data_IF_343929301853
#
_entry.id   IF_343929301853
#
_cell.length_a   1.000
_cell.length_b   1.000
_cell.length_c   1.000
_cell.angle_alpha   90.00
_cell.angle_beta   90.00
_cell.angle_gamma   90.00
#
_symmetry.space_group_name_H-M   'P 1'
#
loop_
_entity.id
_entity.type
_entity.pdbx_description
1 polymer ?
#
# COMPACT_ATOMS: atom_id res chain seq x y z
N UNK A 1 -13.57 4.17 -1.07
CA UNK A 1 -14.09 2.59 -1.74
C UNK A 1 -14.70 1.77 -0.54
N UNK A 2 -15.87 1.04 -0.02
CA UNK A 2 -15.97 0.01 0.59
C UNK A 2 -16.43 -1.12 0.47
N UNK A 3 -16.24 -2.12 0.86
CA UNK A 3 -17.18 -3.48 0.68
C UNK A 3 -17.85 -4.46 2.00
N UNK A 4 -18.56 -5.45 2.30
CA UNK A 4 -18.74 -6.02 2.97
C UNK A 4 -18.80 -7.73 2.94
N UNK A 5 -18.19 -8.21 3.52
CA UNK A 5 -17.57 -9.59 4.43
C UNK A 5 -18.71 -10.30 3.27
N UNK A 6 -18.60 -11.41 3.25
CA UNK A 6 -19.98 -12.63 2.69
C UNK A 6 -20.63 -12.93 3.75
N UNK A 7 -20.15 -13.10 4.99
CA UNK A 7 -21.14 -12.93 6.15
C UNK A 7 -21.58 -11.93 6.54
N UNK A 8 -21.24 -11.06 6.72
CA UNK A 8 -22.55 -9.35 6.90
C UNK A 8 -21.27 -9.21 8.17
N UNK A 9 -20.39 -10.13 8.86
CA UNK A 9 -19.74 -9.51 9.80
C UNK A 9 -18.94 -8.34 10.10
N UNK A 10 -17.94 -8.14 8.60
CA UNK A 10 -16.75 -7.00 8.45
C UNK A 10 -17.34 -6.31 7.53
N UNK A 11 -16.88 -5.13 7.66
CA UNK A 11 -17.16 -4.39 6.02
C UNK A 11 -15.67 -3.37 6.57
N UNK A 12 -14.91 -3.30 5.19
CA UNK A 12 -14.09 -2.38 5.19
C UNK A 12 -14.36 -0.89 4.20
N UNK A 13 -13.39 0.39 4.76
CA UNK A 13 -13.60 1.49 3.72
C UNK A 13 -12.55 1.78 3.85
N UNK A 14 -12.05 1.67 2.22
CA UNK A 14 -10.57 2.33 1.68
C UNK A 14 -10.50 4.03 1.43
N UNK A 15 -9.73 4.94 2.13
CA UNK A 15 -9.89 6.41 1.81
C UNK A 15 -8.85 6.92 0.94
N UNK A 16 -8.79 8.07 0.91
CA UNK A 16 -8.10 9.04 0.62
C UNK A 16 -6.84 9.59 1.53
N UNK A 17 -7.05 9.33 2.04
CA UNK A 17 -6.10 9.42 3.64
C UNK A 17 -4.97 8.09 3.83
N UNK A 18 -5.09 7.18 2.89
CA UNK A 18 -3.83 6.19 2.38
C UNK A 18 -4.77 4.69 3.77
N UNK A 19 -5.77 5.13 4.34
CA UNK A 19 -5.72 3.92 5.24
C UNK A 19 -6.89 3.09 4.66
N UNK A 20 -6.95 1.74 5.28
CA UNK A 20 -8.28 0.97 5.02
C UNK A 20 -8.54 0.65 6.47
N UNK A 21 -9.75 1.14 7.15
CA UNK A 21 -10.65 1.17 8.27
C UNK A 21 -11.22 -0.56 8.14
N UNK A 22 -11.17 -1.48 9.58
CA UNK A 22 -11.93 -2.91 9.45
C UNK A 22 -12.99 -1.60 10.78
N UNK A 23 -14.21 -2.62 10.17
CA UNK A 23 -15.59 -2.48 11.01
C UNK A 23 -16.04 -3.66 11.22
N UNK A 24 -16.58 -3.44 12.79
CA UNK A 24 -17.52 -4.56 13.09
C UNK A 24 -18.72 -4.22 13.07
N UNK A 25 -19.49 -5.05 12.03
CA UNK A 25 -21.16 -4.58 12.01
C UNK A 25 -22.19 -4.95 13.21
N UNK A 26 -21.91 -5.80 14.37
CA UNK A 26 -22.17 -6.37 15.07
C UNK A 26 -23.01 -5.18 16.34
N UNK A 27 -21.79 -4.55 16.27
CA UNK A 27 -21.50 -3.06 17.01
C UNK A 27 -21.03 -2.16 16.76
N UNK A 28 -20.60 -1.91 15.16
CA UNK A 28 -20.60 -0.89 14.31
C UNK A 28 -19.80 0.10 14.67
N UNK A 29 -18.38 -0.28 15.62
CA UNK A 29 -17.44 -0.30 16.25
C UNK A 29 -15.87 -0.34 15.08
N UNK A 30 -14.83 0.48 15.03
CA UNK A 30 -13.79 0.69 14.19
C UNK A 30 -12.60 -0.33 14.95
N UNK A 31 -12.79 -1.70 14.40
CA UNK A 31 -11.51 -2.41 15.28
C UNK A 31 -10.32 -2.01 14.63
N UNK A 32 -9.89 -1.92 13.50
CA UNK A 32 -8.63 -1.13 13.49
C UNK A 32 -8.61 0.36 11.84
N UNK A 33 -7.06 0.47 12.07
CA UNK A 33 -7.23 1.56 11.20
C UNK A 33 -5.61 1.19 10.36
N UNK A 34 -5.38 0.45 9.58
CA UNK A 34 -4.55 0.03 8.61
C UNK A 34 -4.14 1.03 7.89
N UNK A 35 -2.29 1.63 7.69
CA UNK A 35 -1.86 2.48 6.76
C UNK A 35 -1.41 1.42 5.48
N UNK A 36 -2.55 1.56 4.64
CA UNK A 36 -2.48 0.46 3.64
C UNK A 36 -1.55 0.88 2.08
N UNK A 37 -1.54 2.44 1.97
CA UNK A 37 -0.96 2.58 0.67
C UNK A 37 -0.06 3.74 1.14
N UNK A 38 0.70 3.77 0.22
CA UNK A 38 1.95 5.03 -0.18
C UNK A 38 0.61 6.49 -0.53
N UNK A 39 -0.70 6.21 -1.44
CA UNK A 39 -1.49 7.43 -1.60
C UNK A 39 -3.03 6.26 -1.25
N UNK A 40 -3.48 7.31 -2.25
CA UNK A 40 -4.78 7.08 -1.86
C UNK A 40 -5.95 5.92 -2.43
N UNK A 41 -6.32 4.78 -1.73
CA UNK A 41 -6.90 3.79 -1.85
C UNK A 41 -8.58 4.11 -2.62
N UNK A 42 -8.24 3.14 -3.28
CA UNK A 42 -9.05 3.59 -4.69
C UNK A 42 -10.20 2.29 -4.94
N UNK A 43 -9.53 0.88 -4.61
CA UNK A 43 -10.96 0.00 -4.29
C UNK A 43 -10.26 -1.07 -3.15
N UNK A 44 -11.28 -1.53 -2.50
CA UNK A 44 -10.99 -2.48 -1.13
C UNK A 44 -12.38 -3.66 -2.06
N UNK A 45 -11.85 -5.01 -1.96
CA UNK A 45 -13.11 -6.20 -2.01
C UNK A 45 -12.52 -7.12 -1.21
N UNK A 46 -13.50 -7.73 -0.78
CA UNK A 46 -13.66 -9.23 0.05
C UNK A 46 -13.62 -9.91 -1.47
N UNK A 47 -12.47 -11.47 -0.67
CA UNK A 47 -12.67 -12.55 -1.29
C UNK A 47 -13.66 -12.82 -0.88
N UNK A 48 -14.64 -13.92 -1.22
CA UNK A 48 -16.11 -14.42 -1.38
C UNK A 48 -16.17 -15.82 -0.65
N UNK A 49 -16.71 -15.19 1.04
CA UNK A 49 -16.77 -17.09 1.74
C UNK A 49 -15.36 -16.57 2.69
N UNK A 50 -14.64 -15.79 2.71
CA UNK A 50 -13.70 -15.29 3.40
C UNK A 50 -13.33 -14.20 4.04
N UNK A 51 -12.39 -13.67 5.52
CA UNK A 51 -12.34 -12.42 5.24
C UNK A 51 -10.96 -11.80 5.26
N UNK A 52 -10.44 -12.45 3.54
CA UNK A 52 -9.78 -11.84 2.86
C UNK A 52 -10.03 -10.90 2.07
N UNK A 53 -9.01 -9.60 1.89
CA UNK A 53 -9.60 -8.56 1.17
C UNK A 53 -8.12 -8.27 0.11
N UNK A 54 -8.68 -7.68 -1.07
CA UNK A 54 -7.40 -7.30 -1.59
C UNK A 54 -7.70 -5.64 -1.74
N UNK A 55 -6.77 -4.99 -1.87
CA UNK A 55 -6.90 -3.13 -1.85
C UNK A 55 -6.06 -3.11 -2.95
N UNK A 56 -6.40 -1.81 -3.91
CA UNK A 56 -5.32 -1.09 -4.68
C UNK A 56 -5.95 0.44 -4.60
N UNK A 57 -4.49 1.09 -5.07
CA UNK A 57 -4.50 2.52 -4.47
C UNK A 57 -3.83 3.19 -6.10
N UNK A 58 -3.57 4.14 -5.34
CA UNK A 58 -2.91 5.35 -6.63
C UNK A 58 -1.41 4.82 -6.74
N UNK A 59 -0.73 4.50 -5.74
CA UNK A 59 0.59 4.19 -5.71
C UNK A 59 0.97 2.70 -6.75
N UNK A 60 -0.12 2.71 -7.06
CA UNK A 60 -0.03 1.68 -8.31
C UNK A 60 0.30 0.24 -7.91
N UNK A 61 -0.21 -0.02 -6.39
CA UNK A 61 0.31 -1.11 -5.82
C UNK A 61 -1.33 -2.24 -5.69
N UNK A 62 -1.24 -3.40 -5.83
CA UNK A 62 -2.45 -4.09 -5.61
C UNK A 62 -1.87 -4.63 -3.75
N UNK A 63 -2.54 -4.71 -2.94
CA UNK A 63 -2.54 -5.59 -1.72
C UNK A 63 -3.67 -6.27 -1.20
N UNK A 64 -2.97 -7.58 -0.52
CA UNK A 64 -3.56 -8.25 -0.25
C UNK A 64 -3.67 -8.60 1.20
N UNK A 65 -4.61 -8.82 2.18
CA UNK A 65 -5.16 -8.48 3.41
C UNK A 65 -5.52 -9.56 4.05
N UNK A 66 -5.59 -9.91 5.48
CA UNK A 66 -5.63 -10.67 6.37
C UNK A 66 -6.68 -9.86 7.23
N UNK A 67 -8.07 -9.88 7.36
CA UNK A 67 -8.94 -8.97 7.98
C UNK A 67 -9.21 -9.18 9.79
N UNK A 68 -9.00 -10.61 9.74
CA UNK A 68 -9.05 -11.09 10.87
C UNK A 68 -7.84 -11.38 11.83
N UNK A 69 -6.50 -10.64 11.11
CA UNK A 69 -5.31 -10.84 12.12
C UNK A 69 -5.16 -9.21 12.04
N UNK A 70 -5.67 -8.67 11.16
CA UNK A 70 -5.01 -7.45 9.95
C UNK A 70 -4.07 -7.09 9.84
N UNK A 71 -3.05 -8.04 8.98
CA UNK A 71 -1.65 -8.20 8.51
C UNK A 71 -1.66 -8.20 6.74
N UNK A 72 -1.48 -7.18 6.56
CA UNK A 72 -0.74 -7.44 4.98
C UNK A 72 -0.06 -9.01 4.48
N UNK A 73 -0.61 -9.34 3.52
CA UNK A 73 -0.13 -11.13 3.37
C UNK A 73 0.74 -10.42 2.44
N UNK A 74 0.42 -10.14 0.97
CA UNK A 74 1.24 -9.70 -0.32
C UNK A 74 1.23 -8.36 -0.24
N UNK A 75 2.55 -7.82 -1.11
CA UNK A 75 2.21 -6.64 -2.19
C UNK A 75 2.25 -7.07 -3.53
N UNK A 76 1.47 -7.05 -4.32
CA UNK A 76 1.66 -6.87 -5.96
C UNK A 76 2.28 -6.28 -6.67
N UNK A 77 3.27 -6.34 -7.05
CA UNK A 77 3.98 -4.83 -8.18
C UNK A 77 3.66 -5.29 -9.43
N UNK A 78 3.24 -4.53 -10.23
CA UNK A 78 3.44 -4.88 -11.82
C UNK A 78 2.46 -3.69 -12.60
N UNK A 79 1.50 -2.57 -11.98
CA UNK A 79 0.90 -1.07 -12.79
C UNK A 79 1.95 -0.38 -12.40
N UNK A 80 1.93 0.15 -13.56
CA UNK A 80 3.17 1.64 -14.17
C UNK A 80 2.40 2.72 -13.64
N UNK A 81 1.14 3.13 -13.20
CA UNK A 81 0.52 4.14 -12.94
C UNK A 81 -0.84 3.34 -12.00
N UNK A 82 -1.33 4.69 -11.26
CA UNK A 82 -2.86 4.63 -10.52
C UNK A 82 -3.40 3.69 -10.67
N UNK A 83 -3.67 2.78 -9.92
CA UNK A 83 -4.61 1.27 -10.41
C UNK A 83 -6.55 1.58 -9.56
N UNK A 84 -7.34 2.18 -10.61
CA UNK A 84 -8.21 2.76 -10.17
C UNK A 84 -9.57 1.62 -9.38
N UNK A 85 -9.67 0.62 -10.21
CA UNK A 85 -10.34 -0.03 -10.36
C UNK A 85 -10.20 -2.08 -9.89
N UNK A 86 -10.88 -3.46 -9.66
CA UNK A 86 -10.65 -4.26 -9.49
C UNK A 86 -11.83 -5.06 -9.16
N UNK A 87 -11.61 -6.26 -10.10
CA UNK A 87 -12.73 -7.29 -9.60
C UNK A 87 -12.37 -8.69 -9.27
N UNK A 88 -12.56 -9.43 -8.14
CA UNK A 88 -12.30 -10.63 -7.98
C UNK A 88 -13.98 -11.66 -8.12
N UNK A 89 -12.78 -12.83 -8.74
CA UNK A 89 -13.81 -13.92 -9.20
C UNK A 89 -14.45 -14.55 -8.45
N UNK A 90 -15.57 -15.29 -8.80
CA UNK A 90 -16.77 -15.48 -7.31
C UNK A 90 -16.07 -17.05 -7.00
N UNK A 91 -14.80 -17.59 -7.38
CA UNK A 91 -14.20 -18.61 -6.72
C UNK A 91 -12.97 -18.39 -6.05
N UNK A 92 -12.79 -16.80 -6.27
CA UNK A 92 -11.43 -16.65 -5.16
C UNK A 92 -9.98 -16.66 -5.99
N UNK A 93 -10.59 -17.74 -7.44
CA UNK A 93 -8.71 -18.11 -8.11
C UNK A 93 -8.12 -17.28 -8.49
N UNK A 94 -8.79 -15.80 -8.99
CA UNK A 94 -7.94 -14.78 -9.95
C UNK A 94 -8.70 -13.23 -9.87
N UNK A 95 -7.71 -12.64 -9.76
CA UNK A 95 -8.25 -11.07 -9.79
C UNK A 95 -8.10 -10.22 -11.08
N UNK A 96 -9.18 -9.16 -11.13
CA UNK A 96 -8.55 -8.09 -12.78
C UNK A 96 -8.23 -6.93 -12.19
N UNK A 97 -7.26 -5.91 -12.39
CA UNK A 97 -7.10 -4.86 -12.11
C UNK A 97 -7.31 -3.96 -13.27
N UNK A 98 -7.81 -2.68 -13.08
CA UNK A 98 -7.29 -1.67 -14.51
C UNK A 98 -6.62 -0.30 -14.13
N UNK A 99 -5.94 0.00 -14.56
CA UNK A 99 -5.02 1.04 -14.22
C UNK A 99 -4.72 2.60 -15.51
N UNK A 100 -4.60 3.51 -14.86
CA UNK A 100 -4.04 4.53 -15.54
C UNK A 100 -3.09 4.31 -16.84
N UNK A 101 -2.01 3.50 -16.26
CA UNK A 101 -0.95 2.86 -17.52
C UNK A 101 -1.79 2.46 -19.07
N UNK A 102 -3.04 2.73 -18.90
CA UNK A 102 -3.70 1.75 -20.09
C UNK A 102 -3.71 -0.06 -19.86
N UNK A 103 -3.41 -0.08 -19.35
CA UNK A 103 -3.45 -1.85 -19.10
C UNK A 103 -4.36 -1.81 -18.14
N UNK A 104 -4.87 -3.34 -18.22
CA UNK A 104 -5.46 -4.36 -17.28
C UNK A 104 -5.04 -5.73 -17.15
N UNK A 105 -4.78 -6.08 -15.92
CA UNK A 105 -4.00 -7.45 -15.32
C UNK A 105 -4.68 -8.22 -14.93
N UNK A 106 -4.49 -9.20 -15.16
CA UNK A 106 -5.48 -10.41 -14.03
C UNK A 106 -4.16 -11.15 -13.53
N UNK A 107 -4.39 -11.37 -11.90
CA UNK A 107 -3.44 -11.82 -11.17
C UNK A 107 -4.01 -13.42 -10.48
N UNK A 108 -3.40 -14.39 -10.90
CA UNK A 108 -3.76 -16.00 -10.64
C UNK A 108 -2.98 -16.10 -9.17
N UNK A 109 -3.58 -17.13 -8.34
CA UNK A 109 -3.45 -17.21 -7.28
C UNK A 109 -2.14 -18.72 -7.90
N UNK A 110 -1.12 -18.40 -7.09
CA UNK A 110 -0.12 -20.06 -7.48
C UNK A 110 -0.07 -20.90 -6.69
N UNK A 111 0.20 -21.89 -6.70
CA UNK A 111 0.26 -23.06 -5.75
C UNK A 111 1.38 -22.78 -4.82
N UNK A 112 2.35 -21.78 -4.99
CA UNK A 112 3.82 -22.10 -4.39
C UNK A 112 3.30 -21.07 -3.24
N UNK A 113 3.28 -21.61 -1.94
CA UNK A 113 3.39 -20.75 -0.27
C UNK A 113 4.19 -20.28 -0.86
N UNK A 114 3.98 -18.70 0.07
CA UNK A 114 4.54 -17.83 0.34
C UNK A 114 4.71 -17.49 2.17
N UNK A 115 5.76 -17.44 3.14
CA UNK A 115 6.34 -16.95 3.99
C UNK A 115 6.01 -15.67 4.61
N UNK A 116 4.86 -15.16 5.39
CA UNK A 116 4.52 -14.23 5.74
C UNK A 116 5.34 -13.45 6.77
N UNK A 117 6.41 -13.96 7.52
CA UNK A 117 7.71 -13.90 7.87
C UNK A 117 8.31 -13.28 7.06
N UNK A 118 9.01 -13.83 5.78
CA UNK A 118 10.18 -13.62 5.05
C UNK A 118 9.09 -12.29 3.80
N UNK A 119 8.24 -12.08 3.70
CA UNK A 119 7.28 -11.32 3.13
C UNK A 119 7.55 -9.75 3.62
N UNK A 120 7.79 -9.99 5.47
CA UNK A 120 7.45 -8.87 6.01
C UNK A 120 8.94 -8.47 5.99
N UNK A 121 10.10 -9.37 6.25
CA UNK A 121 11.44 -9.25 6.96
C UNK A 121 11.49 -8.27 4.83
N UNK A 122 11.79 -9.02 3.96
CA UNK A 122 11.72 -7.91 2.67
C UNK A 122 11.36 -6.37 2.54
N UNK A 123 10.15 -6.63 3.20
CA UNK A 123 9.48 -4.75 3.54
C UNK A 123 9.77 -3.84 3.97
N UNK A 124 10.30 -4.71 5.27
CA UNK A 124 11.04 -3.97 6.26
C UNK A 124 12.66 -3.52 5.92
N UNK A 125 13.17 -4.80 4.97
CA UNK A 125 14.49 -4.61 4.22
C UNK A 125 14.06 -3.27 3.28
N UNK A 126 13.54 -3.59 2.86
CA UNK A 126 12.96 -2.36 1.65
C UNK A 126 13.09 -0.76 2.10
N UNK A 127 12.11 -0.20 3.22
CA UNK A 127 12.14 0.24 3.84
C UNK A 127 13.46 1.20 4.66
N UNK A 128 14.40 -0.11 4.80
CA UNK A 128 16.02 0.86 5.72
C UNK A 128 16.63 1.19 4.77
N UNK A 129 16.61 0.70 3.26
CA UNK A 129 17.30 0.38 2.25
C UNK A 129 16.80 1.96 1.79
N UNK A 130 15.47 2.25 1.36
CA UNK A 130 15.33 3.76 1.10
C UNK A 130 15.78 4.59 1.78
N UNK A 131 15.48 3.98 3.68
CA UNK A 131 16.24 5.12 4.46
C UNK A 131 17.33 5.60 4.37
N UNK A 132 17.88 4.46 4.16
CA UNK A 132 19.99 4.87 3.77
C UNK A 132 19.75 5.57 3.06
N UNK A 133 19.32 5.78 1.60
CA UNK A 133 19.30 6.24 0.63
C UNK A 133 19.36 8.14 0.79
N UNK A 134 18.62 8.08 1.37
CA UNK A 134 17.32 9.23 2.18
C UNK A 134 19.01 10.03 2.59
N UNK A 135 19.31 9.51 3.53
CA UNK A 135 20.87 10.26 4.40
C UNK A 135 22.22 10.23 3.45
N UNK A 136 22.19 9.39 2.54
CA UNK A 136 23.40 9.38 2.10
C UNK A 136 23.22 10.85 1.02
N UNK A 137 22.16 10.76 0.44
CA UNK A 137 21.43 12.09 -0.40
C UNK A 137 21.82 13.53 0.30
N UNK A 138 21.95 13.57 1.39
CA UNK A 138 22.11 14.62 2.57
C UNK A 138 23.56 15.25 2.45
N UNK A 139 24.42 13.91 2.33
CA UNK A 139 25.54 14.22 2.33
C UNK A 139 26.45 14.09 0.81
N UNK A 140 25.98 14.76 -0.14
CA UNK A 140 26.56 15.49 -1.24
C UNK A 140 26.31 16.62 -1.60
N UNK A 141 26.89 17.61 -0.53
CA UNK A 141 27.15 19.17 -1.02
C UNK A 141 28.35 19.42 -1.82
N UNK A 142 27.92 20.47 -3.03
CA UNK A 142 29.36 20.55 -4.32
C UNK A 142 30.44 20.89 -3.02
N UNK A 143 31.69 20.59 -3.09
CA UNK A 143 33.10 21.59 -2.64
C UNK A 143 32.75 22.52 -3.50
N UNK A 144 32.36 23.94 -3.08
CA UNK A 144 32.44 25.06 -3.00
C UNK A 144 33.98 25.79 -2.67
N UNK A 145 34.41 26.49 -3.19
CA UNK A 145 35.97 26.30 -3.47
C UNK A 145 35.62 28.17 -2.53
N UNK A 146 36.51 27.70 -1.12
CA UNK A 146 36.29 29.21 -0.19
C UNK A 146 37.50 30.16 -1.26
N UNK A 147 37.16 31.25 -1.56
CA UNK A 147 38.34 32.38 -2.06
C UNK A 147 37.88 33.34 -0.98
N UNK A 148 38.96 34.06 -0.35
CA UNK A 148 39.18 34.74 0.71
C UNK A 148 38.72 35.98 -0.06
N UNK A 149 38.52 37.17 0.86
CA UNK A 149 38.78 38.56 0.30
C UNK A 149 37.27 39.58 0.53
N UNK A 150 37.72 40.04 1.63
CA UNK A 150 37.09 41.83 1.79
C UNK A 150 35.74 42.25 2.18
N UNK A 151 35.22 42.53 3.67
CA UNK A 151 35.39 44.04 3.78
C UNK A 151 33.70 44.88 3.92
N UNK A 152 33.03 44.76 4.57
CA UNK A 152 32.70 46.16 5.12
C UNK A 152 31.07 45.91 5.97
N UNK A 153 31.72 46.12 7.25
CA UNK A 153 30.42 47.01 8.16
C UNK A 153 29.47 47.02 8.45
N UNK A 154 29.13 47.61 9.55
CA UNK A 154 27.57 47.51 10.20
C UNK A 154 26.53 48.51 9.85
N UNK A 155 25.14 48.69 10.39
CA UNK A 155 24.44 49.93 10.27
C UNK A 155 23.01 49.28 10.78
N UNK A 156 22.93 49.24 12.26
CA UNK A 156 21.45 49.02 12.89
C UNK A 156 20.52 48.32 12.81
#
# INVERSE_FOLDING_TARGET
CMDISSDAALLASGSADKNIKIWGLDFGDCHRSLFAHADSVMAVQFVRNTHYLFSVGKDCMVKYWDTDKFELLLTLEGHHAEVWCMAISSLGDFLVTGSHDRSIRRWERTEEPFFIEEEREKRLEALFDTGQESVADAHELPNGEISEGAVALAGK
#
